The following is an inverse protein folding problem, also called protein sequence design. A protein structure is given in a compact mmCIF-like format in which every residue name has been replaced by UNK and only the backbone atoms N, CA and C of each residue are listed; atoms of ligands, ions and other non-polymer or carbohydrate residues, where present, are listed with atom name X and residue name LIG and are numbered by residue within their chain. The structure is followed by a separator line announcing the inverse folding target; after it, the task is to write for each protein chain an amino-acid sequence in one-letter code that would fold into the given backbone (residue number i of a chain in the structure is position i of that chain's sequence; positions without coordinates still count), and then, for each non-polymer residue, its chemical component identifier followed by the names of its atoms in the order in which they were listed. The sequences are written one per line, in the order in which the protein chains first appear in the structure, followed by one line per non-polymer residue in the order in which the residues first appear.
data_IF_295514031456
#
_entry.id   IF_295514031456
#
_cell.length_a   1.000
_cell.length_b   1.000
_cell.length_c   1.000
_cell.angle_alpha   90.00
_cell.angle_beta   90.00
_cell.angle_gamma   90.00
#
_symmetry.space_group_name_H-M   'P 1'
#
loop_
_entity.id
_entity.type
_entity.pdbx_description
1 polymer ?
#
# COMPACT_ATOMS: atom_id res chain seq x y z
N UNK A 1 34.65 -53.92 -29.39
CA UNK A 1 33.54 -54.47 -27.90
C UNK A 1 33.54 -53.76 -26.58
N UNK A 2 32.55 -52.10 -26.74
CA UNK A 2 32.73 -51.72 -25.60
C UNK A 2 31.44 -52.26 -24.81
N UNK A 3 31.87 -52.64 -23.78
CA UNK A 3 31.32 -53.96 -22.61
C UNK A 3 29.90 -53.32 -22.27
N UNK A 4 29.12 -54.03 -22.30
CA UNK A 4 27.38 -54.18 -21.91
C UNK A 4 27.25 -54.06 -20.57
N UNK A 5 28.68 -53.81 -19.91
CA UNK A 5 28.73 -53.85 -18.36
C UNK A 5 28.44 -52.33 -17.96
N UNK A 6 29.13 -51.52 -19.11
CA UNK A 6 29.27 -50.09 -19.04
C UNK A 6 28.06 -49.34 -19.43
N UNK A 7 27.02 -50.11 -20.23
CA UNK A 7 25.64 -49.45 -20.96
C UNK A 7 24.97 -49.74 -19.78
N UNK A 8 24.53 -50.88 -18.67
CA UNK A 8 24.03 -50.86 -17.49
C UNK A 8 24.27 -50.01 -16.42
N UNK A 9 25.78 -49.61 -16.52
CA UNK A 9 25.89 -49.02 -15.25
C UNK A 9 25.64 -47.33 -15.58
N UNK A 10 25.93 -46.95 -16.67
CA UNK A 10 25.14 -45.69 -17.41
C UNK A 10 23.29 -45.49 -16.90
N UNK A 11 22.83 -46.44 -17.64
CA UNK A 11 21.44 -46.72 -17.21
C UNK A 11 20.83 -46.67 -15.70
N UNK A 12 21.64 -47.36 -14.90
CA UNK A 12 21.43 -47.68 -13.52
C UNK A 12 21.73 -45.98 -12.65
N UNK A 13 22.96 -45.27 -13.17
CA UNK A 13 23.40 -44.08 -12.58
C UNK A 13 22.04 -43.23 -13.41
N UNK A 14 21.05 -43.24 -14.61
CA UNK A 14 20.31 -42.48 -14.71
C UNK A 14 18.96 -42.81 -14.17
N UNK A 15 18.50 -43.94 -14.16
CA UNK A 15 17.90 -44.53 -12.71
C UNK A 15 17.65 -44.37 -11.67
N UNK A 16 18.94 -43.87 -10.90
CA UNK A 16 19.34 -44.13 -9.71
C UNK A 16 19.31 -42.02 -9.45
N UNK A 17 19.27 -41.56 -10.28
CA UNK A 17 19.06 -40.18 -10.24
C UNK A 17 17.38 -39.91 -9.90
N UNK A 18 16.47 -40.15 -10.27
CA UNK A 18 14.97 -39.79 -9.84
C UNK A 18 14.27 -40.19 -8.93
N UNK A 19 15.40 -40.99 -7.62
CA UNK A 19 14.51 -40.99 -6.12
C UNK A 19 16.08 -40.08 -5.27
N UNK A 20 16.22 -38.71 -5.28
CA UNK A 20 16.71 -37.81 -4.50
C UNK A 20 15.24 -37.20 -4.19
N UNK A 21 14.50 -37.56 -3.31
CA UNK A 21 13.22 -37.07 -2.33
C UNK A 21 14.11 -35.39 -1.75
N UNK A 22 13.15 -34.37 -2.70
CA UNK A 22 13.33 -33.08 -1.99
C UNK A 22 12.90 -32.53 -0.70
N UNK A 23 13.63 -33.08 0.40
CA UNK A 23 13.16 -32.27 1.45
C UNK A 23 13.55 -30.74 1.28
N UNK A 24 12.12 -30.18 0.71
CA UNK A 24 12.15 -28.50 0.86
C UNK A 24 11.87 -28.36 2.42
N UNK A 25 12.60 -28.13 3.50
CA UNK A 25 12.70 -27.18 4.44
C UNK A 25 11.82 -26.04 4.29
N UNK A 26 10.19 -26.50 4.39
CA UNK A 26 9.36 -25.25 4.74
C UNK A 26 9.65 -24.49 6.17
N UNK A 27 10.86 -23.72 5.68
CA UNK A 27 10.73 -22.55 6.46
C UNK A 27 9.36 -21.18 5.91
N UNK A 28 8.59 -21.17 6.96
CA UNK A 28 7.22 -20.54 6.37
C UNK A 28 7.91 -19.02 5.79
N UNK A 29 7.71 -18.51 5.13
CA UNK A 29 7.92 -17.40 4.84
C UNK A 29 6.87 -16.75 5.45
N UNK A 30 7.29 -16.31 6.77
CA UNK A 30 6.82 -14.83 7.36
C UNK A 30 5.54 -14.24 6.61
N UNK A 31 4.71 -13.90 6.96
CA UNK A 31 4.14 -12.36 6.38
C UNK A 31 5.23 -11.35 6.54
N UNK A 32 5.23 -10.44 5.38
CA UNK A 32 5.93 -9.29 4.97
C UNK A 32 5.34 -8.27 6.34
N UNK A 33 4.02 -8.17 6.53
CA UNK A 33 4.08 -6.99 7.82
C UNK A 33 4.75 -7.09 8.71
N UNK A 34 5.24 -8.81 9.24
CA UNK A 34 5.80 -8.82 10.26
C UNK A 34 7.45 -8.20 9.97
N UNK A 35 7.50 -7.85 9.64
CA UNK A 35 8.69 -7.73 8.96
C UNK A 35 8.91 -5.76 9.22
N UNK A 36 7.44 -5.42 9.05
CA UNK A 36 7.55 -3.70 8.86
C UNK A 36 7.26 -2.80 10.52
N UNK A 37 6.84 -3.92 11.37
CA UNK A 37 6.51 -3.69 12.15
C UNK A 37 7.48 -2.37 12.94
N UNK A 38 9.03 -3.06 13.43
CA UNK A 38 10.16 -2.23 13.88
C UNK A 38 10.60 -1.35 13.00
N UNK A 39 10.05 -0.96 11.94
CA UNK A 39 10.37 0.40 11.00
C UNK A 39 9.41 1.33 11.52
N UNK A 40 8.18 0.75 11.51
CA UNK A 40 7.22 1.72 12.14
C UNK A 40 7.54 2.69 13.47
N UNK A 41 8.42 1.80 14.03
CA UNK A 41 8.79 1.94 15.24
C UNK A 41 9.66 2.99 15.60
N UNK A 42 10.59 3.19 14.55
CA UNK A 42 11.66 3.81 14.24
C UNK A 42 11.08 5.40 13.99
N UNK A 43 10.22 5.61 12.77
CA UNK A 43 9.82 7.03 12.25
C UNK A 43 8.69 7.78 13.18
N UNK A 44 8.59 7.08 14.34
CA UNK A 44 7.61 7.88 15.50
C UNK A 44 8.61 8.47 16.74
N UNK A 45 9.98 8.02 16.36
CA UNK A 45 11.34 7.91 17.68
C UNK A 45 11.15 9.39 17.51
N UNK A 46 11.36 10.01 15.93
CA UNK A 46 12.00 10.94 15.05
C UNK A 46 11.18 12.21 15.35
N UNK A 47 9.43 11.95 15.71
CA UNK A 47 8.59 13.16 15.47
C UNK A 47 8.26 13.50 16.95
N UNK A 48 9.65 12.89 17.95
CA UNK A 48 8.84 13.00 19.17
C UNK A 48 9.76 14.28 19.75
N UNK A 49 11.23 14.52 18.92
CA UNK A 49 12.25 15.11 19.30
C UNK A 49 12.00 16.63 18.85
N UNK A 50 10.66 16.95 18.06
CA UNK A 50 10.73 18.54 17.40
C UNK A 50 10.03 19.26 18.16
N UNK A 51 10.82 19.89 19.06
CA UNK A 51 10.34 21.12 20.07
C UNK A 51 9.69 22.20 19.17
N UNK A 52 8.62 22.30 18.81
CA UNK A 52 8.12 23.94 18.36
C UNK A 52 8.29 24.76 19.22
N UNK A 53 9.33 25.56 19.29
CA UNK A 53 9.35 27.09 20.11
C UNK A 53 7.87 27.91 19.03
N UNK A 54 7.11 27.96 19.88
CA UNK A 54 6.26 29.22 19.90
C UNK A 54 6.42 30.52 20.85
N UNK A 55 6.85 31.47 20.29
CA UNK A 55 6.81 33.47 20.72
C UNK A 55 5.62 33.50 20.98
N UNK A 56 5.60 34.63 22.45
CA UNK A 56 4.19 35.56 22.93
C UNK A 56 2.97 35.12 22.92
N UNK A 57 2.39 35.26 24.03
CA UNK A 57 1.46 36.13 24.27
C UNK A 57 1.45 36.20 26.11
N UNK A 58 1.26 37.59 26.55
CA UNK A 58 1.85 38.30 27.52
C UNK A 58 0.31 38.20 28.61
N UNK A 59 0.60 37.94 29.88
CA UNK A 59 -0.46 38.33 31.39
C UNK A 59 -1.40 37.88 31.41
N UNK A 60 -2.05 37.41 32.79
CA UNK A 60 -2.65 37.24 33.77
C UNK A 60 -1.95 36.72 34.87
N UNK A 61 -2.32 36.91 36.00
CA UNK A 61 -1.62 36.96 37.76
C UNK A 61 -1.69 35.88 38.22
N UNK A 62 -0.34 35.51 38.83
CA UNK A 62 -0.03 34.43 39.72
C UNK A 62 -0.90 34.35 41.00
N UNK A 63 -1.51 33.33 41.27
CA UNK A 63 -1.92 33.34 42.81
C UNK A 63 -1.14 31.92 43.21
N UNK A 64 -0.25 31.99 44.00
CA UNK A 64 0.69 30.79 44.82
C UNK A 64 -0.71 29.47 45.70
N UNK A 65 -0.74 28.51 45.56
CA UNK A 65 -0.27 27.57 46.24
C UNK A 65 -0.57 25.86 46.18
N UNK A 66 0.83 25.62 46.74
CA UNK A 66 1.48 24.22 47.19
C UNK A 66 0.67 23.45 46.75
N UNK A 67 1.15 22.34 46.12
CA UNK A 67 1.63 20.68 46.75
C UNK A 67 2.57 19.98 45.92
N UNK A 68 4.12 19.77 45.90
CA UNK A 68 4.46 19.05 45.74
C UNK A 68 4.92 17.54 46.12
N UNK A 69 3.91 16.83 44.67
CA UNK A 69 4.26 15.21 45.31
C UNK A 69 4.75 14.85 43.83
N UNK A 70 6.19 15.04 44.02
CA UNK A 70 7.06 13.71 42.89
C UNK A 70 6.13 12.37 43.11
N UNK A 71 5.00 12.09 42.49
CA UNK A 71 4.91 10.49 41.76
C UNK A 71 5.63 10.26 40.48
N UNK A 72 6.64 10.31 40.22
CA UNK A 72 7.43 9.48 38.98
C UNK A 72 6.42 7.97 38.97
N UNK A 73 5.33 7.93 38.63
CA UNK A 73 4.64 7.03 37.79
C UNK A 73 5.23 6.94 36.66
N UNK A 74 6.35 5.76 36.46
CA UNK A 74 6.36 5.08 34.90
C UNK A 74 5.32 4.74 35.05
N UNK A 75 4.63 5.63 33.79
CA UNK A 75 3.08 5.60 33.39
C UNK A 75 3.53 4.45 32.20
N UNK A 76 3.38 3.06 32.20
CA UNK A 76 3.24 2.04 31.16
C UNK A 76 2.19 2.37 30.78
N UNK A 77 3.02 3.19 29.57
CA UNK A 77 2.35 3.54 28.54
C UNK A 77 1.36 2.61 27.47
N UNK A 78 0.15 2.28 27.33
CA UNK A 78 -0.38 1.09 26.86
C UNK A 78 0.22 1.60 25.43
N UNK A 79 0.79 -0.03 24.82
CA UNK A 79 1.25 -0.02 23.64
C UNK A 79 0.66 0.12 22.39
N UNK A 80 -0.53 -0.02 22.39
CA UNK A 80 -1.27 0.29 21.30
C UNK A 80 -1.17 1.76 21.19
N UNK A 81 -1.55 2.75 21.84
CA UNK A 81 -1.33 3.96 21.98
C UNK A 81 -0.83 4.98 20.18
N UNK A 82 0.33 3.85 20.12
CA UNK A 82 0.91 4.29 18.73
C UNK A 82 1.71 3.52 18.11
N UNK A 83 0.66 2.34 18.12
CA UNK A 83 0.75 1.04 16.72
C UNK A 83 -0.43 1.15 15.92
N UNK A 84 -0.02 1.29 15.20
CA UNK A 84 -1.00 1.17 13.77
C UNK A 84 -0.80 -0.43 13.34
N UNK A 85 -2.65 -0.43 13.16
CA UNK A 85 -2.68 -1.73 12.64
C UNK A 85 -2.94 -1.56 10.97
N UNK A 86 -2.84 -2.70 10.09
CA UNK A 86 -3.24 -2.81 9.10
C UNK A 86 -4.84 -2.50 8.81
N UNK A 87 -5.48 -2.19 7.39
CA UNK A 87 -6.42 -1.78 7.69
C UNK A 87 -7.54 -3.52 8.08
N UNK A 88 -8.83 -2.92 7.99
CA UNK A 88 -9.74 -4.18 9.10
C UNK A 88 -8.99 -4.76 10.50
N UNK A 89 -8.29 -4.11 10.68
CA UNK A 89 -7.89 -4.50 11.97
C UNK A 89 -7.65 -3.82 13.05
N UNK A 90 -7.72 -4.19 14.11
CA UNK A 90 -7.27 -3.30 15.58
C UNK A 90 -6.27 -3.62 16.76
N UNK A 91 -5.83 -2.85 17.38
CA UNK A 91 -4.90 -3.11 18.25
C UNK A 91 -5.21 -3.72 19.49
N UNK A 92 -4.71 -4.80 19.91
CA UNK A 92 -4.78 -5.71 21.40
C UNK A 92 -3.78 -5.72 21.89
N UNK A 93 -3.36 -5.65 23.48
CA UNK A 93 -2.83 -5.64 24.23
C UNK A 93 -2.63 -7.09 24.66
N UNK A 94 -1.35 -7.84 24.80
CA UNK A 94 -1.60 -9.63 24.98
C UNK A 94 -1.21 -9.82 26.22
N UNK A 95 -1.34 -11.09 26.54
CA UNK A 95 -0.81 -11.80 27.90
C UNK A 95 0.60 -10.86 28.35
N UNK A 96 1.40 -10.87 27.66
CA UNK A 96 2.86 -10.21 27.81
C UNK A 96 2.62 -8.97 27.50
N UNK A 97 1.92 -8.22 27.94
CA UNK A 97 1.91 -6.53 27.94
C UNK A 97 2.57 -6.04 26.07
N UNK A 98 2.62 -6.93 24.93
CA UNK A 98 2.84 -6.51 23.48
C UNK A 98 1.42 -6.20 22.64
N UNK A 99 1.58 -5.30 21.83
CA UNK A 99 0.47 -4.77 21.28
C UNK A 99 0.34 -5.79 19.87
N UNK A 100 -0.49 -6.22 19.56
CA UNK A 100 -0.91 -7.58 18.58
C UNK A 100 -2.07 -7.14 18.36
N UNK A 101 -1.77 -7.06 16.39
CA UNK A 101 -3.38 -6.28 15.54
C UNK A 101 -4.01 -7.81 15.32
N UNK A 102 -5.41 -7.49 15.55
CA UNK A 102 -6.70 -8.50 15.69
C UNK A 102 -7.22 -8.05 14.61
N UNK A 103 -8.47 -8.92 13.69
CA UNK A 103 -9.44 -8.19 13.03
C UNK A 103 -10.61 -7.73 13.86
N UNK A 104 -10.46 -6.52 13.38
CA UNK A 104 -11.53 -5.69 14.38
C UNK A 104 -12.68 -5.77 14.36
N UNK A 105 -13.16 -5.90 15.48
CA UNK A 105 -14.30 -6.27 16.21
C UNK A 105 -15.54 -5.53 15.94
N UNK A 106 -15.20 -4.26 15.71
CA UNK A 106 -16.57 -3.52 14.95
C UNK A 106 -15.37 -2.25 14.18
N UNK A 107 -16.46 -2.00 12.84
CA UNK A 107 -15.63 -0.74 12.08
C UNK A 107 -16.42 0.84 12.84
N UNK A 108 -15.43 1.76 12.85
CA UNK A 108 -16.60 3.13 13.17
C UNK A 108 -17.65 3.42 12.42
N UNK A 109 -18.80 3.86 13.11
CA UNK A 109 -20.15 3.94 13.03
C UNK A 109 -20.35 5.52 13.41
N UNK A 110 -19.18 6.64 13.78
CA UNK A 110 -18.82 7.64 13.94
C UNK A 110 -17.91 8.27 13.63
N UNK A 111 -18.15 9.92 13.20
CA UNK A 111 -19.81 10.16 12.63
C UNK A 111 -19.99 9.12 11.72
N UNK A 112 -21.62 9.43 11.26
CA UNK A 112 -22.58 8.82 10.56
C UNK A 112 -21.97 8.28 9.17
N UNK A 113 -21.96 6.81 8.86
CA UNK A 113 -21.33 6.42 7.55
C UNK A 113 -21.92 7.58 6.47
N UNK A 114 -21.08 7.98 5.42
CA UNK A 114 -21.51 8.71 4.55
C UNK A 114 -21.64 7.77 3.39
N UNK A 115 -23.50 7.47 2.85
CA UNK A 115 -23.68 6.34 1.82
C UNK A 115 -22.42 6.59 0.17
N UNK A 116 -21.16 7.70 0.29
CA UNK A 116 -19.57 7.71 0.01
C UNK A 116 -18.76 6.70 -0.01
N UNK A 117 -19.01 6.20 1.26
CA UNK A 117 -17.91 5.70 2.05
C UNK A 117 -18.10 4.29 1.85
N UNK A 118 -19.36 4.05 1.08
CA UNK A 118 -19.20 2.36 0.77
C UNK A 118 -18.30 1.90 -0.16
N UNK A 119 -17.85 1.33 -0.35
CA UNK A 119 -17.08 0.40 -1.49
C UNK A 119 -17.15 -0.87 -2.55
N UNK A 120 -16.58 -0.93 -3.69
CA UNK A 120 -17.07 -2.33 -4.44
C UNK A 120 -15.62 -3.13 -4.35
N UNK A 121 -15.93 -4.37 -3.59
CA UNK A 121 -14.68 -5.51 -3.86
C UNK A 121 -14.16 -6.04 -5.35
N UNK A 122 -12.86 -6.41 -5.37
CA UNK A 122 -13.06 -7.33 -6.57
C UNK A 122 -13.92 -8.40 -6.90
N UNK A 123 -14.60 -9.03 -6.26
CA UNK A 123 -15.78 -9.95 -6.35
C UNK A 123 -16.91 -9.21 -6.30
N UNK A 124 -17.66 -8.21 -6.56
CA UNK A 124 -18.08 -7.40 -7.38
C UNK A 124 -19.34 -7.36 -6.08
N UNK A 125 -18.83 -6.94 -4.84
CA UNK A 125 -19.74 -7.01 -3.59
C UNK A 125 -19.52 -5.80 -3.07
N UNK A 126 -20.61 -5.09 -2.70
CA UNK A 126 -20.58 -3.75 -2.11
C UNK A 126 -20.52 -4.05 -0.77
N UNK A 127 -19.38 -3.44 0.31
CA UNK A 127 -19.17 -3.40 1.72
C UNK A 127 -19.80 -1.63 2.21
N UNK A 128 -20.29 -1.57 2.88
CA UNK A 128 -20.59 -0.62 3.62
C UNK A 128 -19.48 1.19 3.95
N UNK A 129 -18.26 0.24 4.26
CA UNK A 129 -17.25 1.01 3.97
C UNK A 129 -15.82 0.08 3.57
N UNK A 130 -14.40 1.09 3.58
CA UNK A 130 -13.55 0.13 3.61
C UNK A 130 -12.62 -0.64 4.83
N UNK A 131 -13.35 -0.47 6.14
CA UNK A 131 -13.08 -1.14 6.78
C UNK A 131 -13.76 -2.60 7.22
N UNK A 132 -14.81 -2.25 6.25
CA UNK A 132 -15.73 -3.71 6.36
C UNK A 132 -15.61 -4.90 5.53
N UNK A 133 -14.57 -4.16 4.35
CA UNK A 133 -14.26 -4.72 3.52
C UNK A 133 -13.15 -5.58 4.00
N UNK A 134 -11.96 -4.85 4.37
CA UNK A 134 -10.60 -5.51 4.82
C UNK A 134 -11.16 -6.26 6.08
N UNK A 135 -11.72 -6.01 7.15
CA UNK A 135 -12.69 -6.94 8.26
C UNK A 135 -12.69 -8.22 7.71
N UNK A 136 -13.84 -8.39 6.64
CA UNK A 136 -14.30 -9.57 6.28
C UNK A 136 -12.55 -10.40 5.49
N UNK A 137 -12.27 -9.82 4.94
CA UNK A 137 -10.84 -10.41 4.58
C UNK A 137 -9.46 -10.93 5.67
N UNK A 138 -9.77 -10.08 6.88
CA UNK A 138 -9.08 -10.79 7.93
C UNK A 138 -9.36 -11.95 8.52
N UNK A 139 -10.83 -11.82 8.69
CA UNK A 139 -11.70 -13.08 9.55
C UNK A 139 -11.22 -14.23 8.60
N UNK A 140 -11.49 -13.86 7.15
CA UNK A 140 -11.56 -15.21 5.83
C UNK A 140 -9.82 -15.81 5.93
N UNK A 141 -9.01 -14.59 6.62
CA UNK A 141 -7.95 -15.06 6.07
C UNK A 141 -7.02 -15.91 7.33
N UNK A 142 -7.64 -15.52 8.19
CA UNK A 142 -7.49 -16.41 9.96
C UNK A 142 -8.80 -17.48 10.25
N UNK A 143 -9.44 -17.48 9.19
CA UNK A 143 -10.73 -18.83 9.29
C UNK A 143 -11.30 -18.74 10.19
N UNK A 144 -11.86 -17.61 10.68
CA UNK A 144 -12.74 -17.40 12.09
C UNK A 144 -14.22 -17.57 11.90
N UNK A 145 -14.70 -17.69 12.50
CA UNK A 145 -16.17 -18.56 12.09
C UNK A 145 -17.46 -17.54 11.74
N UNK A 146 -16.46 -16.00 11.69
CA UNK A 146 -17.27 -15.15 10.98
C UNK A 146 -17.28 -14.45 9.56
N UNK A 147 -16.51 -15.25 9.17
CA UNK A 147 -15.47 -15.60 7.80
C UNK A 147 -17.21 -15.94 6.62
N UNK A 148 -17.57 -15.18 6.06
CA UNK A 148 -19.16 -14.88 5.02
C UNK A 148 -18.36 -16.30 4.36
N UNK A 149 -17.17 -16.15 3.53
CA UNK A 149 -16.96 -16.92 2.11
C UNK A 149 -15.76 -16.83 2.16
N UNK A 150 -15.03 -18.37 2.22
CA UNK A 150 -13.79 -18.11 2.44
C UNK A 150 -12.63 -17.92 1.30
N UNK A 151 -13.20 -17.90 -0.16
CA UNK A 151 -12.62 -16.50 -0.95
C UNK A 151 -12.03 -15.86 -0.98
N UNK A 152 -12.93 -14.85 0.34
CA UNK A 152 -12.37 -13.69 0.70
C UNK A 152 -11.55 -13.76 1.33
N UNK A 153 -10.61 -14.51 1.30
CA UNK A 153 -9.25 -14.16 1.44
C UNK A 153 -8.28 -13.30 1.06
N UNK A 154 -8.86 -13.38 0.08
CA UNK A 154 -8.01 -12.58 -1.68
C UNK A 154 -8.77 -11.21 -1.98
N UNK A 155 -9.82 -10.62 -0.55
CA UNK A 155 -10.25 -9.52 -1.28
C UNK A 155 -9.86 -8.34 -0.92
N UNK A 156 -9.62 -7.33 -1.87
CA UNK A 156 -9.58 -5.65 -1.80
C UNK A 156 -10.24 -5.07 -2.80
N UNK A 157 -10.04 -3.52 -2.43
CA UNK A 157 -11.55 -2.87 -3.17
C UNK A 157 -10.72 -2.73 -4.29
N UNK A 158 -11.94 -2.57 -5.44
CA UNK A 158 -11.93 -2.55 -6.70
C UNK A 158 -11.94 -0.94 -6.93
N UNK A 159 -13.15 -0.85 -6.65
CA UNK A 159 -12.75 1.21 -6.40
C UNK A 159 -13.77 1.49 -5.43
N UNK A 160 -13.96 2.65 -5.50
CA UNK A 160 -14.81 3.79 -4.23
C UNK A 160 -15.83 3.86 -4.70
N UNK A 161 -16.87 3.82 -3.50
CA UNK A 161 -18.82 3.53 -4.20
C UNK A 161 -19.30 2.21 -3.98
N UNK A 162 -20.24 2.32 -4.55
CA UNK A 162 -21.46 0.72 -4.34
C UNK A 162 -20.81 0.71 -5.54
N UNK A 163 -20.93 -1.04 -5.54
CA UNK A 163 -20.45 -1.86 -7.01
C UNK A 163 -21.68 -1.17 -7.87
N UNK A 164 -21.49 -0.74 -9.34
CA UNK A 164 -21.84 -0.54 -10.16
C UNK A 164 -21.61 -1.36 -11.53
N UNK A 165 -22.40 -1.47 -12.28
CA UNK A 165 -22.15 -2.62 -13.54
C UNK A 165 -20.82 -1.02 -14.50
N UNK A 166 -19.74 -2.14 -14.69
CA UNK A 166 -18.70 -1.75 -15.53
C UNK A 166 -18.87 -1.66 -17.06
N UNK A 167 -18.76 -0.91 -17.85
CA UNK A 167 -18.07 -0.98 -19.00
C UNK A 167 -16.89 -2.38 -19.51
N UNK A 168 -17.02 -3.02 -20.26
CA UNK A 168 -15.71 -3.84 -20.37
C UNK A 168 -14.18 -3.01 -21.07
N UNK A 169 -13.61 -3.70 -20.22
CA UNK A 169 -12.08 -3.00 -21.02
C UNK A 169 -11.81 -4.09 -21.85
N UNK A 170 -11.62 -3.28 -22.91
CA UNK A 170 -11.84 -3.64 -24.35
C UNK A 170 -10.16 -3.84 -24.17
N UNK A 171 -9.47 -4.75 -25.33
CA UNK A 171 -8.26 -4.43 -25.75
C UNK A 171 -7.54 -3.07 -26.32
N UNK A 172 -8.45 -2.74 -26.88
CA UNK A 172 -8.12 -0.84 -27.54
C UNK A 172 -8.16 0.42 -26.17
N UNK A 173 -9.31 -0.57 -25.28
CA UNK A 173 -9.41 0.30 -23.95
C UNK A 173 -7.87 0.67 -23.50
N UNK A 174 -7.73 -0.94 -22.87
CA UNK A 174 -6.05 -0.94 -22.18
C UNK A 174 -5.23 -0.37 -23.53
N UNK A 175 -4.59 -0.40 -23.97
CA UNK A 175 -4.09 0.05 -25.40
C UNK A 175 -3.41 1.31 -24.98
N UNK A 176 -4.74 1.92 -24.75
CA UNK A 176 -4.53 3.68 -24.71
C UNK A 176 -4.87 4.27 -23.40
N UNK A 177 -4.85 3.20 -22.01
CA UNK A 177 -4.85 3.40 -20.84
C UNK A 177 -3.36 4.40 -20.07
N UNK A 178 -2.55 3.79 -20.94
CA UNK A 178 -1.30 3.84 -20.67
C UNK A 178 -1.40 5.58 -20.54
N UNK A 179 -1.31 5.79 -21.83
CA UNK A 179 -0.73 7.23 -22.06
C UNK A 179 -2.02 7.95 -21.51
N UNK A 180 -2.86 8.19 -21.56
CA UNK A 180 -4.33 8.58 -21.19
C UNK A 180 -3.98 8.79 -19.61
N UNK A 181 -3.54 7.68 -18.92
CA UNK A 181 -3.05 7.90 -17.38
C UNK A 181 -1.79 9.30 -16.76
N UNK A 182 -0.53 8.69 -17.73
CA UNK A 182 0.00 9.62 -17.90
C UNK A 182 -0.27 11.02 -18.34
N UNK A 183 -0.53 11.21 -19.03
CA UNK A 183 -1.61 12.99 -19.40
C UNK A 183 -2.23 13.38 -18.14
N UNK A 184 -3.26 12.33 -17.74
CA UNK A 184 -4.25 12.80 -16.35
C UNK A 184 -3.25 13.26 -15.41
N UNK A 185 -2.20 12.15 -14.87
CA UNK A 185 -1.32 12.55 -13.72
C UNK A 185 -0.33 14.31 -14.23
N UNK A 186 0.26 14.19 -15.49
CA UNK A 186 0.27 15.93 -16.05
C UNK A 186 -0.75 16.57 -15.30
N UNK A 187 -2.05 16.25 -16.11
CA UNK A 187 -2.97 17.56 -15.37
C UNK A 187 -3.53 17.55 -13.97
N UNK A 188 -3.42 16.75 -13.30
CA UNK A 188 -3.15 16.42 -11.67
C UNK A 188 -1.99 17.56 -10.94
N UNK A 189 -1.48 16.76 -11.62
CA UNK A 189 0.22 17.73 -11.08
C UNK A 189 0.06 19.48 -10.91
N UNK A 190 -0.05 19.62 -12.39
CA UNK A 190 -0.61 21.25 -13.03
C UNK A 190 -1.79 21.62 -11.57
N UNK A 191 -2.89 20.90 -11.64
CA UNK A 191 -4.14 21.71 -11.04
C UNK A 191 -4.33 21.93 -9.35
N UNK A 192 -2.78 20.56 -8.69
CA UNK A 192 -2.44 20.82 -7.53
C UNK A 192 -1.42 21.78 -7.34
N UNK A 193 -0.66 22.00 -8.64
CA UNK A 193 0.55 23.55 -8.60
C UNK A 193 -0.55 24.66 -8.58
N UNK A 194 -1.94 24.53 -9.16
CA UNK A 194 -2.55 25.96 -9.63
C UNK A 194 -2.98 26.23 -8.25
N UNK A 195 -3.64 25.13 -7.63
CA UNK A 195 -4.40 25.36 -6.31
C UNK A 195 -3.35 25.48 -4.96
N UNK A 196 -1.99 25.30 -5.81
CA UNK A 196 -0.97 25.49 -4.37
C UNK A 196 -1.28 23.78 -3.32
N UNK A 197 -1.52 23.23 -3.69
CA UNK A 197 -1.71 22.30 -3.15
C UNK A 197 -0.28 21.00 -3.57
N UNK A 198 0.53 21.56 -4.72
CA UNK A 198 1.32 20.31 -5.14
C UNK A 198 2.53 21.02 -3.83
N UNK A 199 2.61 19.94 -2.40
CA UNK A 199 3.99 20.28 -1.99
C UNK A 199 5.74 19.54 -2.26
N UNK A 200 6.29 20.75 -2.33
CA UNK A 200 8.04 20.63 -2.31
C UNK A 200 8.63 21.28 -3.67
N UNK A 201 9.13 21.78 -3.44
CA UNK A 201 9.82 23.12 -4.82
C UNK A 201 10.39 22.25 -5.59
N UNK A 202 11.15 21.03 -5.64
CA UNK A 202 11.60 20.05 -6.21
C UNK A 202 9.98 20.06 -7.22
N UNK A 203 9.20 19.53 -6.77
CA UNK A 203 7.99 19.31 -7.74
C UNK A 203 7.27 19.84 -8.26
N UNK A 204 7.34 21.37 -7.87
CA UNK A 204 7.15 23.21 -8.89
C UNK A 204 8.03 22.67 -9.63
N UNK A 205 9.36 22.78 -9.55
CA UNK A 205 10.01 22.86 -10.61
C UNK A 205 9.74 21.94 -11.42
N UNK A 206 9.68 20.84 -11.33
CA UNK A 206 9.59 19.90 -11.74
C UNK A 206 8.55 19.89 -13.33
N UNK A 207 7.22 20.16 -12.74
CA UNK A 207 5.99 20.44 -13.52
C UNK A 207 5.80 21.93 -14.32
N UNK A 208 7.35 23.00 -13.59
CA UNK A 208 6.90 24.20 -14.63
C UNK A 208 8.30 23.61 -15.71
N UNK A 209 9.12 22.92 -16.04
CA UNK A 209 10.00 22.13 -17.05
C UNK A 209 9.05 21.19 -17.87
N UNK A 210 8.10 20.63 -17.20
CA UNK A 210 7.10 19.71 -18.30
C UNK A 210 6.27 20.47 -18.98
N UNK A 211 6.06 21.76 -18.48
CA UNK A 211 5.00 22.96 -19.19
C UNK A 211 5.87 23.24 -20.38
N UNK A 212 7.22 23.67 -20.51
CA UNK A 212 8.03 24.06 -21.18
C UNK A 212 8.55 23.03 -22.19
N UNK A 213 9.11 21.70 -22.16
CA UNK A 213 9.65 20.83 -22.58
C UNK A 213 8.27 19.39 -22.37
N UNK A 214 8.47 18.86 -23.92
CA UNK A 214 7.10 17.68 -24.23
C UNK A 214 7.77 16.77 -24.26
N UNK A 215 9.11 16.09 -23.78
CA UNK A 215 9.55 15.43 -23.28
C UNK A 215 9.23 14.96 -22.04
N UNK A 216 9.32 15.84 -21.05
CA UNK A 216 8.96 16.08 -19.81
C UNK A 216 7.75 16.04 -19.49
N UNK A 217 6.51 16.23 -20.14
CA UNK A 217 5.32 15.85 -19.74
C UNK A 217 5.06 15.06 -19.26
N UNK A 218 5.96 13.64 -19.42
CA UNK A 218 4.98 12.08 -19.04
C UNK A 218 5.97 12.06 -18.11
N UNK A 219 7.21 12.07 -18.20
CA UNK A 219 8.67 11.57 -17.25
C UNK A 219 8.35 12.22 -15.92
N UNK A 220 8.12 13.79 -15.29
CA UNK A 220 7.70 14.31 -14.49
C UNK A 220 6.60 13.70 -13.50
N UNK A 221 5.11 13.55 -14.34
CA UNK A 221 4.22 13.12 -13.29
C UNK A 221 4.29 11.89 -12.65
N UNK A 222 4.68 11.18 -14.07
CA UNK A 222 4.84 9.76 -13.68
C UNK A 222 5.54 9.08 -12.48
N UNK A 223 6.93 9.94 -11.98
CA UNK A 223 8.33 9.91 -11.19
C UNK A 223 6.97 10.48 -9.83
N UNK A 224 6.64 11.59 -10.12
CA UNK A 224 5.77 12.07 -8.74
C UNK A 224 4.54 11.42 -8.25
N UNK A 225 3.87 10.71 -9.00
CA UNK A 225 2.81 10.13 -8.59
C UNK A 225 3.52 9.05 -7.88
N UNK A 226 4.76 8.47 -8.66
CA UNK A 226 4.72 7.07 -7.58
C UNK A 226 5.36 7.55 -6.59
N UNK A 227 6.47 8.81 -6.41
CA UNK A 227 6.80 9.21 -4.54
C UNK A 227 5.41 9.44 -4.01
N UNK A 228 4.45 10.10 -4.78
CA UNK A 228 3.46 10.49 -3.98
C UNK A 228 2.64 8.99 -3.28
N UNK A 229 2.71 8.13 -4.35
CA UNK A 229 1.92 6.83 -3.88
C UNK A 229 3.13 6.54 -2.53
N UNK A 230 3.79 5.37 -2.46
CA UNK A 230 5.14 5.29 -2.00
C UNK A 230 5.34 6.36 -0.69
N UNK A 231 4.11 6.11 0.44
CA UNK A 231 4.43 6.76 1.32
C UNK A 231 4.71 6.27 2.85
N UNK A 232 3.92 5.02 2.94
CA UNK A 232 3.70 4.53 4.25
C UNK A 232 3.49 2.85 4.06
N UNK A 233 4.78 2.04 4.31
CA UNK A 233 6.11 2.27 4.40
C UNK A 233 6.98 2.99 2.67
N UNK A 234 7.96 3.97 2.81
CA UNK A 234 9.09 4.51 1.84
C UNK A 234 9.71 3.03 1.73
N UNK A 235 9.39 2.19 1.07
CA UNK A 235 9.67 0.58 0.47
C UNK A 235 9.82 0.98 -0.55
N UNK A 236 9.70 1.94 -1.70
CA UNK A 236 10.23 2.07 -2.95
C UNK A 236 9.94 1.09 -4.09
N UNK A 237 7.91 0.33 -3.04
CA UNK A 237 7.31 -0.08 -3.99
C UNK A 237 6.34 0.57 -3.71
N UNK A 238 5.14 0.28 -4.49
CA UNK A 238 3.62 0.66 -4.17
C UNK A 238 2.88 -0.46 -4.23
N UNK A 239 2.19 -1.09 -3.18
CA UNK A 239 1.43 -1.84 -2.76
C UNK A 239 0.04 -1.67 -3.63
N UNK A 240 -1.33 -2.80 -3.47
CA UNK A 240 -2.05 -2.64 -3.86
C UNK A 240 -3.11 -1.21 -2.89
N UNK A 241 -2.44 -1.04 -1.96
CA UNK A 241 -3.20 -0.47 -0.93
C UNK A 241 -2.88 0.87 -0.90
N UNK A 242 -1.53 1.22 -1.23
CA UNK A 242 -1.06 2.57 -1.72
C UNK A 242 -1.82 3.05 -3.42
N UNK A 243 -2.33 2.23 -4.21
CA UNK A 243 -3.11 2.45 -5.63
C UNK A 243 -4.24 3.16 -4.78
N UNK A 244 -5.09 2.78 -4.10
CA UNK A 244 -6.12 3.44 -3.68
C UNK A 244 -6.57 4.98 -4.15
N UNK A 245 -6.11 5.67 -3.82
CA UNK A 245 -6.04 6.98 -4.30
C UNK A 245 -6.25 6.69 -5.65
N UNK A 246 -5.70 5.93 -6.78
CA UNK A 246 -5.87 5.80 -8.14
C UNK A 246 -7.10 5.13 -8.55
N UNK A 247 -7.89 4.68 -7.40
CA UNK A 247 -9.54 4.00 -7.63
C UNK A 247 -10.44 5.24 -7.63
N UNK A 248 -10.08 6.46 -7.14
CA UNK A 248 -10.96 7.33 -7.07
C UNK A 248 -12.10 7.49 -8.49
N UNK A 249 -13.37 7.55 -8.62
CA UNK A 249 -14.29 7.45 -10.14
C UNK A 249 -14.00 8.71 -10.59
N UNK A 250 -13.05 9.92 -10.45
CA UNK A 250 -12.41 10.57 -11.49
C UNK A 250 -11.55 10.05 -12.64
N UNK A 251 -11.17 8.84 -12.58
CA UNK A 251 -10.20 8.27 -13.39
C UNK A 251 -10.49 7.80 -14.59
N UNK A 252 -10.54 8.09 -16.12
CA UNK A 252 -10.99 7.56 -17.12
C UNK A 252 -10.95 6.11 -17.30
N UNK A 253 -11.71 5.62 -17.62
CA UNK A 253 -11.82 3.85 -18.02
C UNK A 253 -12.14 2.97 -16.63
N UNK A 254 -12.28 3.31 -15.68
CA UNK A 254 -12.75 2.57 -14.29
C UNK A 254 -11.92 0.70 -14.32
N UNK A 255 -12.73 0.61 -15.51
CA UNK A 255 -12.69 -0.91 -15.46
C UNK A 255 -11.43 -1.61 -15.79
N UNK A 256 -10.20 -0.62 -16.63
CA UNK A 256 -9.61 -1.16 -16.97
C UNK A 256 -8.02 -0.49 -16.19
N UNK A 257 -7.97 -0.12 -15.40
CA UNK A 257 -7.43 -0.01 -13.87
C UNK A 257 -6.74 -0.92 -13.64
N UNK A 258 -7.65 -2.18 -12.74
CA UNK A 258 -7.19 -3.27 -12.57
C UNK A 258 -6.34 -4.02 -13.21
N UNK A 259 -7.00 -4.23 -14.39
CA UNK A 259 -6.60 -5.17 -15.80
C UNK A 259 -5.44 -4.12 -15.85
N UNK A 260 -4.61 -2.66 -15.66
CA UNK A 260 -3.70 -2.39 -16.23
C UNK A 260 -3.09 -2.41 -14.94
N UNK A 261 -2.57 -2.21 -13.92
CA UNK A 261 -2.14 -2.67 -12.80
C UNK A 261 -1.65 -4.10 -12.60
N UNK A 262 -2.04 -4.87 -12.97
CA UNK A 262 -2.11 -6.16 -12.88
C UNK A 262 -0.64 -6.30 -14.11
N UNK A 263 -0.94 -5.67 -15.17
CA UNK A 263 -0.03 -5.86 -16.35
C UNK A 263 1.65 -5.07 -15.65
N UNK A 264 1.34 -3.87 -14.87
CA UNK A 264 2.48 -3.07 -14.84
C UNK A 264 3.14 -4.16 -13.52
N UNK A 265 2.69 -4.82 -12.34
CA UNK A 265 3.57 -6.17 -11.55
C UNK A 265 3.62 -7.67 -12.60
N UNK A 266 5.09 -7.05 -12.60
CA UNK A 266 5.79 -8.05 -14.08
C UNK A 266 6.21 -9.42 -13.85
N UNK A 267 6.21 -9.60 -12.27
CA UNK A 267 7.15 -10.23 -11.54
C UNK A 267 5.72 -11.23 -10.82
N UNK A 268 4.80 -10.65 -10.86
CA UNK A 268 3.56 -11.05 -9.78
C UNK A 268 3.63 -10.96 -8.14
N UNK A 269 4.51 -10.00 -7.70
CA UNK A 269 4.85 -10.10 -6.14
C UNK A 269 3.75 -9.42 -5.28
N UNK A 270 2.67 -8.92 -6.08
CA UNK A 270 1.79 -7.81 -5.60
C UNK A 270 2.25 -6.49 -4.82
N UNK A 271 3.63 -6.06 -5.51
CA UNK A 271 4.02 -5.03 -5.65
C UNK A 271 4.12 -4.12 -7.00
N UNK A 272 4.25 -3.03 -7.37
CA UNK A 272 5.02 -2.39 -8.05
C UNK A 272 5.78 -1.43 -7.98
N UNK A 273 7.18 -1.28 -8.13
CA UNK A 273 8.24 -0.91 -8.23
C UNK A 273 8.31 0.06 -9.20
N UNK A 274 9.48 1.05 -9.16
CA UNK A 274 9.61 2.02 -9.59
C UNK A 274 9.80 2.50 -11.00
N UNK A 275 10.14 1.10 -11.66
CA UNK A 275 10.97 0.53 -12.67
C UNK A 275 9.89 0.00 -13.69
N UNK A 276 8.74 -0.51 -13.04
CA UNK A 276 7.81 -1.16 -13.45
C UNK A 276 6.07 -0.14 -13.85
N UNK A 277 6.06 0.48 -13.03
CA UNK A 277 5.25 2.20 -12.65
C UNK A 277 6.09 2.47 -14.28
N UNK A 278 7.06 2.75 -14.40
CA UNK A 278 7.31 4.01 -15.17
C UNK A 278 7.39 2.93 -16.61
N UNK A 279 8.14 1.76 -16.95
CA UNK A 279 7.78 1.30 -18.15
C UNK A 279 6.03 1.16 -18.67
N UNK A 280 5.12 0.44 -17.56
CA UNK A 280 3.70 0.76 -17.84
C UNK A 280 3.35 1.92 -18.38
N UNK A 281 3.72 2.99 -17.93
CA UNK A 281 3.00 4.21 -18.49
C UNK A 281 4.10 4.72 -19.58
N UNK A 282 4.98 3.89 -19.85
CA UNK A 282 5.21 4.21 -21.53
C UNK A 282 6.49 5.62 -21.71
N UNK A 283 7.44 5.56 -20.24
CA UNK A 283 8.70 5.51 -20.05
C UNK A 283 10.20 4.91 -20.42
N UNK A 284 10.66 5.60 -21.21
CA UNK A 284 11.61 4.77 -21.46
C UNK A 284 12.68 4.46 -20.47
N UNK A 285 13.87 3.76 -20.49
CA UNK A 285 14.43 3.03 -19.07
C UNK A 285 15.07 4.46 -18.68
N UNK A 286 15.83 4.94 -19.39
CA UNK A 286 17.22 5.84 -19.00
C UNK A 286 16.18 7.37 -18.44
N UNK A 287 15.17 7.19 -18.70
CA UNK A 287 14.08 8.24 -18.11
C UNK A 287 13.55 7.84 -16.99
N UNK A 288 13.93 6.77 -16.18
CA UNK A 288 13.22 6.46 -14.81
C UNK A 288 14.02 6.67 -14.15
N UNK A 289 14.33 7.44 -12.85
CA UNK A 289 15.08 7.70 -11.91
C UNK A 289 14.60 7.90 -10.98
N UNK A 290 14.83 7.92 -9.40
CA UNK A 290 13.76 7.63 -8.49
C UNK A 290 14.86 9.37 -8.03
N UNK A 291 13.52 9.92 -7.94
CA UNK A 291 13.68 11.52 -7.08
C UNK A 291 12.39 11.82 -6.11
N UNK A 292 12.36 10.64 -5.14
CA UNK A 292 11.92 10.52 -4.02
C UNK A 292 12.96 11.11 -2.69
#
# INVERSE_FOLDING_TARGET
MLSTKFVLLVLLCLYACDIASTKKNKHGKKNDWDQLEPMLQQLHKMDNDIEIEHEDAKNAPIDDSDNETNEEAETEQNPCLNHVCGWGKECHVNHKGKAVCQCAVECPTNPKPDPLDKVCSNNNVTYESICHLYRERCMCRREMAECSNAKNKHLHLQYLGHCKELEECTQNHLSQFSTRMADWLFQVMLDLKKRQELYGDQWIQMIEDAERDEHLKHVYPVIWKFCDLDSKPHDKAVTHHELIPLTAPVIPLESCIEPFLRQCDADADEKITLKEWGKCLGLEEDEIFERC
#
